data_IF_617561747623
#
_entry.id   IF_617561747623
#
_cell.length_a   1.000
_cell.length_b   1.000
_cell.length_c   1.000
_cell.angle_alpha   90.00
_cell.angle_beta   90.00
_cell.angle_gamma   90.00
#
_symmetry.space_group_name_H-M   'P 1'
#
loop_
_entity.id
_entity.type
_entity.pdbx_description
1 polymer ?
#
# COMPACT_ATOMS: atom_id res chain seq x y z
N UNK A 1 11.06 47.73 -6.81
CA UNK A 1 11.07 46.41 -6.47
C UNK A 1 10.07 45.09 -6.66
N UNK A 2 9.51 44.14 -7.20
CA UNK A 2 8.61 43.25 -7.09
C UNK A 2 8.70 41.95 -6.64
N UNK A 3 8.01 41.19 -6.22
CA UNK A 3 7.89 39.23 -5.23
C UNK A 3 8.24 39.08 -6.19
N UNK A 4 9.46 37.92 -5.44
CA UNK A 4 9.17 37.00 -6.12
C UNK A 4 8.49 35.72 -5.90
N UNK A 5 7.47 35.71 -6.51
CA UNK A 5 6.35 34.99 -6.55
C UNK A 5 7.16 33.00 -7.03
N UNK A 6 7.36 32.17 -6.00
CA UNK A 6 8.64 30.88 -6.48
C UNK A 6 7.08 30.11 -6.80
N UNK A 7 7.74 30.20 -8.29
CA UNK A 7 5.91 29.12 -9.51
C UNK A 7 6.69 27.62 -9.09
N UNK A 8 6.28 27.04 -8.51
CA UNK A 8 6.42 25.07 -7.64
C UNK A 8 6.61 25.14 -9.42
N UNK A 9 7.56 24.69 -9.87
CA UNK A 9 7.43 23.41 -11.84
C UNK A 9 8.11 22.76 -11.20
N UNK A 10 6.98 21.24 -11.91
CA UNK A 10 7.66 20.01 -11.91
C UNK A 10 8.22 20.10 -13.46
N UNK A 11 9.84 19.82 -13.15
CA UNK A 11 10.03 19.40 -14.62
C UNK A 11 10.55 17.99 -14.67
N UNK A 12 10.40 17.27 -16.35
CA UNK A 12 11.18 15.94 -16.64
C UNK A 12 12.21 16.47 -17.59
N UNK A 13 13.20 15.62 -17.25
CA UNK A 13 13.89 15.91 -18.31
C UNK A 13 14.69 14.73 -18.73
N UNK A 14 14.87 14.45 -20.57
CA UNK A 14 14.90 13.76 -21.37
C UNK A 14 15.87 12.22 -21.46
N UNK A 15 15.56 11.10 -22.27
CA UNK A 15 15.88 10.18 -22.74
C UNK A 15 17.52 10.11 -22.70
N UNK A 16 17.80 8.46 -22.05
CA UNK A 16 19.02 8.27 -21.98
C UNK A 16 18.77 7.00 -23.36
N UNK A 17 19.19 7.02 -24.01
CA UNK A 17 19.24 5.88 -25.25
C UNK A 17 19.42 4.80 -25.08
N UNK A 18 18.04 3.87 -24.50
CA UNK A 18 18.09 2.48 -24.27
C UNK A 18 17.83 1.41 -24.88
N UNK A 19 19.08 0.82 -24.35
CA UNK A 19 19.70 -0.90 -25.22
C UNK A 19 18.28 -1.66 -24.78
N UNK A 20 17.78 -2.32 -25.44
CA UNK A 20 16.76 -3.62 -25.92
C UNK A 20 17.42 -4.59 -25.44
N UNK A 21 17.14 -5.45 -24.45
CA UNK A 21 17.26 -6.66 -24.36
C UNK A 21 16.29 -7.77 -24.35
N UNK A 22 16.65 -8.86 -24.38
CA UNK A 22 15.42 -10.23 -24.73
C UNK A 22 14.87 -10.61 -23.37
N UNK A 23 13.78 -10.73 -22.78
CA UNK A 23 13.58 -10.80 -21.57
C UNK A 23 12.27 -12.01 -21.45
N UNK A 24 12.51 -13.02 -20.82
CA UNK A 24 11.22 -14.01 -21.05
C UNK A 24 10.14 -13.08 -19.57
N UNK A 25 8.74 -13.33 -19.95
CA UNK A 25 7.97 -13.08 -18.88
C UNK A 25 7.57 -14.45 -18.90
N UNK A 26 7.25 -14.85 -17.31
CA UNK A 26 6.54 -15.85 -17.20
C UNK A 26 5.39 -15.93 -16.51
N UNK A 27 4.12 -16.09 -17.17
CA UNK A 27 2.96 -16.04 -16.39
C UNK A 27 1.80 -17.07 -15.96
N UNK A 28 2.65 -18.17 -15.19
CA UNK A 28 2.76 -19.50 -14.68
C UNK A 28 1.81 -20.03 -15.52
N UNK A 29 0.44 -21.51 -15.32
CA UNK A 29 0.32 -22.34 -15.82
C UNK A 29 -1.38 -22.37 -16.19
N UNK A 30 -1.61 -21.35 -17.12
CA UNK A 30 -3.20 -21.22 -17.10
C UNK A 30 -3.58 -20.72 -18.73
N UNK A 31 -3.18 -20.90 -19.62
CA UNK A 31 -3.60 -20.85 -20.95
C UNK A 31 -3.33 -21.10 -21.83
N UNK A 32 -4.42 -22.41 -22.56
CA UNK A 32 -4.42 -23.20 -23.16
C UNK A 32 -4.87 -22.86 -24.32
N UNK A 33 -5.53 -21.61 -24.67
CA UNK A 33 -6.18 -20.61 -26.04
C UNK A 33 -4.96 -20.18 -26.21
N UNK A 34 -4.33 -20.23 -27.53
CA UNK A 34 -3.36 -19.58 -27.62
C UNK A 34 -3.77 -18.29 -28.09
N UNK A 35 -5.31 -18.07 -29.00
CA UNK A 35 -5.34 -16.77 -28.88
C UNK A 35 -5.76 -15.45 -27.81
N UNK A 36 -6.29 -16.10 -26.71
CA UNK A 36 -6.21 -15.56 -25.67
C UNK A 36 -5.20 -15.44 -25.25
N UNK A 37 -4.38 -15.87 -24.94
CA UNK A 37 -2.72 -15.50 -24.57
C UNK A 37 -2.16 -14.74 -25.04
N UNK A 38 -2.19 -14.56 -26.87
CA UNK A 38 -1.38 -13.43 -27.51
C UNK A 38 -2.05 -11.95 -27.70
N UNK A 39 -3.47 -12.24 -27.25
CA UNK A 39 -4.27 -11.00 -26.84
C UNK A 39 -3.46 -10.70 -25.62
N UNK A 40 -3.71 -11.14 -24.23
CA UNK A 40 -3.10 -10.85 -23.27
C UNK A 40 -1.44 -10.54 -23.42
N UNK A 41 -1.01 -11.25 -23.83
CA UNK A 41 0.74 -10.70 -23.87
C UNK A 41 0.53 -9.53 -24.76
N UNK A 42 0.48 -9.07 -25.84
CA UNK A 42 -0.21 -7.68 -26.16
C UNK A 42 -0.33 -6.79 -25.58
N UNK A 43 -1.60 -6.65 -24.40
CA UNK A 43 -1.72 -5.73 -23.58
C UNK A 43 -0.96 -5.29 -22.80
N UNK A 44 -0.01 -6.52 -22.01
CA UNK A 44 0.87 -6.27 -21.44
C UNK A 44 2.21 -5.95 -21.88
N UNK A 45 2.15 -5.76 -22.88
CA UNK A 45 3.42 -5.08 -23.69
C UNK A 45 3.34 -3.63 -24.24
N UNK A 46 1.78 -3.30 -24.32
CA UNK A 46 1.53 -2.34 -24.55
C UNK A 46 1.55 -1.42 -23.29
N UNK A 47 0.80 -1.85 -22.22
CA UNK A 47 0.81 -1.46 -20.67
C UNK A 47 2.67 -1.10 -20.13
N UNK A 48 3.13 -1.67 -20.44
CA UNK A 48 4.64 -1.36 -20.39
C UNK A 48 5.33 -0.52 -21.53
N UNK A 49 5.04 -0.06 -22.72
CA UNK A 49 5.48 0.97 -23.93
C UNK A 49 5.29 2.16 -23.54
N UNK A 50 6.50 2.47 -24.07
CA UNK A 50 6.49 4.45 -23.83
C UNK A 50 5.56 4.74 -25.06
N UNK A 51 4.74 5.78 -24.60
CA UNK A 51 3.53 6.35 -25.66
C UNK A 51 4.08 6.32 -27.11
N UNK A 52 5.31 6.76 -27.55
CA UNK A 52 6.21 7.26 -28.45
C UNK A 52 7.13 5.95 -29.33
N UNK A 53 7.05 4.61 -28.36
CA UNK A 53 7.85 3.55 -29.08
C UNK A 53 6.91 2.92 -30.13
N UNK A 54 7.96 2.30 -31.21
CA UNK A 54 7.30 1.02 -31.65
C UNK A 54 6.69 -0.20 -31.25
N UNK A 55 5.96 -0.49 -31.79
CA UNK A 55 4.77 -1.15 -31.21
C UNK A 55 5.53 -2.71 -31.01
N UNK A 56 5.45 -2.62 -30.08
CA UNK A 56 5.93 -4.32 -29.23
C UNK A 56 5.31 -5.60 -29.50
N UNK A 57 6.36 -6.58 -29.74
CA UNK A 57 5.40 -7.51 -30.52
C UNK A 57 5.99 -9.01 -29.48
N UNK A 58 5.20 -9.89 -29.33
CA UNK A 58 5.38 -11.06 -28.69
C UNK A 58 6.55 -11.58 -29.46
N UNK A 59 7.83 -12.03 -29.19
CA UNK A 59 8.76 -12.95 -30.23
C UNK A 59 8.63 -14.10 -29.97
N UNK A 60 8.43 -14.68 -28.99
CA UNK A 60 7.98 -16.29 -28.81
C UNK A 60 7.16 -16.12 -27.30
N UNK A 61 6.34 -17.38 -27.65
CA UNK A 61 5.35 -17.75 -26.88
C UNK A 61 5.74 -19.30 -25.90
N UNK A 62 5.51 -19.37 -25.18
CA UNK A 62 5.37 -20.73 -24.08
C UNK A 62 4.12 -21.03 -23.83
N UNK A 63 3.81 -22.40 -24.51
CA UNK A 63 2.46 -22.66 -24.44
C UNK A 63 2.37 -24.42 -24.30
N UNK A 64 3.32 -24.84 -23.63
CA UNK A 64 3.20 -26.14 -23.76
C UNK A 64 3.48 -26.95 -22.59
N UNK A 65 4.21 -26.26 -21.37
CA UNK A 65 4.89 -26.83 -20.35
C UNK A 65 4.16 -25.78 -19.25
N UNK A 66 3.72 -24.68 -19.59
CA UNK A 66 3.70 -23.28 -19.04
C UNK A 66 3.43 -22.37 -19.99
N UNK A 67 3.02 -21.05 -19.18
CA UNK A 67 2.44 -20.21 -20.15
C UNK A 67 3.65 -19.29 -19.83
N UNK A 68 4.01 -18.49 -20.76
CA UNK A 68 4.94 -17.14 -20.92
C UNK A 68 5.41 -16.57 -22.43
N UNK A 69 5.81 -15.61 -21.93
CA UNK A 69 6.43 -14.89 -23.59
C UNK A 69 8.09 -14.27 -23.49
N UNK A 70 8.32 -14.01 -24.81
CA UNK A 70 9.54 -13.01 -24.64
C UNK A 70 9.04 -12.29 -25.63
N UNK A 71 10.06 -11.13 -25.21
CA UNK A 71 10.14 -9.40 -25.54
C UNK A 71 11.11 -8.80 -25.41
N UNK A 72 11.21 -8.26 -26.58
CA UNK A 72 12.49 -7.11 -26.30
C UNK A 72 12.21 -5.88 -25.89
N UNK A 73 12.64 -5.74 -24.47
CA UNK A 73 12.26 -5.00 -23.76
C UNK A 73 13.13 -4.02 -23.05
N UNK A 74 13.49 -2.93 -22.78
CA UNK A 74 14.14 -2.10 -21.85
C UNK A 74 14.35 -2.59 -20.42
N UNK A 75 15.19 -2.12 -19.37
CA UNK A 75 15.38 -2.51 -18.30
C UNK A 75 14.09 -1.84 -17.45
N UNK A 76 13.86 -0.32 -17.70
CA UNK A 76 12.61 0.29 -16.97
C UNK A 76 11.35 -0.48 -17.40
N UNK A 77 11.44 -1.17 -18.91
CA UNK A 77 10.27 -1.87 -19.45
C UNK A 77 9.83 -3.26 -18.67
N UNK A 78 10.87 -4.65 -18.45
CA UNK A 78 10.86 -5.10 -17.49
C UNK A 78 11.05 -5.30 -16.36
N UNK A 79 11.25 -3.93 -14.98
CA UNK A 79 10.81 -3.66 -14.32
C UNK A 79 9.18 -3.29 -14.06
N UNK A 80 8.67 -2.81 -15.38
CA UNK A 80 7.00 -2.43 -14.84
C UNK A 80 6.55 -3.38 -15.07
N UNK A 81 6.95 -4.17 -16.43
CA UNK A 81 6.30 -6.11 -16.26
C UNK A 81 6.11 -6.68 -14.88
N UNK A 82 7.28 -6.90 -14.19
CA UNK A 82 7.29 -7.07 -12.73
C UNK A 82 5.77 -6.86 -11.73
N UNK A 83 5.47 -5.50 -11.89
CA UNK A 83 4.87 -4.59 -11.25
C UNK A 83 3.35 -4.89 -12.08
N UNK A 84 3.23 -5.54 -12.94
CA UNK A 84 1.58 -5.31 -13.51
C UNK A 84 1.03 -6.26 -12.88
N UNK A 85 1.26 -7.21 -11.90
CA UNK A 85 0.21 -7.78 -10.91
C UNK A 85 0.60 -7.44 -9.07
N UNK A 86 -0.92 -7.53 -8.88
CA UNK A 86 -2.05 -7.86 -9.03
C UNK A 86 -2.88 -6.72 -8.70
N UNK A 87 -2.02 -5.08 -8.08
CA UNK A 87 -3.27 -4.00 -7.60
C UNK A 87 -3.39 -3.14 -8.91
N UNK A 88 -3.27 -3.56 -10.14
CA UNK A 88 -3.95 -2.90 -11.11
C UNK A 88 -5.29 -2.44 -11.53
N UNK A 89 -6.37 -3.53 -11.23
CA UNK A 89 -7.20 -3.17 -11.22
C UNK A 89 -8.38 -2.21 -10.43
N UNK A 90 -8.21 -2.61 -8.69
CA UNK A 90 -9.28 -2.01 -8.23
C UNK A 90 -9.73 -0.53 -8.57
N UNK A 91 -8.72 0.33 -8.88
CA UNK A 91 -8.86 2.19 -8.47
C UNK A 91 -9.55 2.11 -10.45
N UNK A 92 -8.95 1.66 -11.11
CA UNK A 92 -10.04 1.69 -12.38
C UNK A 92 -11.46 1.19 -12.38
N UNK A 93 -11.49 0.24 -11.19
CA UNK A 93 -12.65 -0.57 -11.24
C UNK A 93 -13.75 0.16 -10.68
N UNK A 94 -13.05 1.17 -9.64
CA UNK A 94 -14.20 2.15 -8.81
C UNK A 94 -14.24 3.61 -9.82
N UNK A 95 -13.90 3.47 -11.28
CA UNK A 95 -13.85 5.03 -11.98
C UNK A 95 -12.80 6.02 -11.30
N UNK A 96 -11.89 5.36 -10.46
CA UNK A 96 -10.62 6.07 -10.40
C UNK A 96 -9.44 5.82 -11.05
N UNK A 97 -8.91 6.33 -12.61
CA UNK A 97 -7.90 6.15 -13.18
C UNK A 97 -6.58 6.96 -12.91
N UNK A 98 -5.67 6.24 -13.25
CA UNK A 98 -4.36 7.26 -13.20
C UNK A 98 -4.41 8.49 -13.44
N UNK A 99 -5.01 8.81 -14.56
CA UNK A 99 -4.45 10.43 -15.02
C UNK A 99 -5.82 11.29 -14.53
N UNK A 100 -6.57 11.44 -13.44
CA UNK A 100 -7.55 12.03 -12.60
C UNK A 100 -6.23 12.75 -11.98
N UNK A 101 -6.72 14.59 -11.74
CA UNK A 101 -6.26 15.64 -11.00
C UNK A 101 -6.41 15.02 -9.65
N UNK A 102 -5.18 15.03 -8.96
CA UNK A 102 -5.11 15.05 -7.22
C UNK A 102 -4.81 16.21 -6.63
N UNK A 103 -5.20 16.56 -5.58
CA UNK A 103 -5.48 17.56 -4.99
C UNK A 103 -3.84 18.36 -5.03
N UNK A 104 -3.57 19.49 -4.69
CA UNK A 104 -1.98 19.54 -4.70
C UNK A 104 -1.84 19.91 -3.05
N UNK A 105 -2.62 19.20 -2.47
CA UNK A 105 -2.58 19.20 -0.84
C UNK A 105 -1.95 17.87 -0.60
N UNK A 106 -2.38 17.10 -1.18
CA UNK A 106 -2.17 15.50 -0.93
C UNK A 106 -1.00 15.59 -0.63
N UNK A 107 0.40 15.97 -0.70
CA UNK A 107 1.49 15.51 -0.48
C UNK A 107 1.42 16.20 0.80
N UNK A 108 1.32 17.33 1.77
CA UNK A 108 0.94 17.09 2.41
C UNK A 108 -0.14 16.48 4.05
N UNK A 109 -0.86 15.60 3.39
CA UNK A 109 -1.55 14.61 4.20
C UNK A 109 -0.36 13.33 4.74
N UNK A 110 -0.84 13.52 5.60
CA UNK A 110 0.07 11.84 6.61
C UNK A 110 -1.04 11.28 6.98
N UNK A 111 -0.58 10.00 6.64
CA UNK A 111 -1.61 8.32 7.01
C UNK A 111 -0.64 7.44 7.64
N UNK A 112 -1.48 7.73 9.29
CA UNK A 112 -1.12 6.80 10.06
C UNK A 112 -1.33 5.61 10.00
N UNK A 113 -0.53 4.53 9.69
CA UNK A 113 -0.84 2.88 9.33
C UNK A 113 -0.50 2.44 10.80
N UNK A 114 -1.57 1.53 11.78
CA UNK A 114 -1.28 0.92 12.74
C UNK A 114 -1.46 -0.51 12.26
N UNK A 115 -0.47 -1.54 12.08
CA UNK A 115 -0.34 -2.77 11.59
C UNK A 115 0.56 -3.42 12.17
N UNK A 116 1.38 -4.61 11.29
CA UNK A 116 2.62 -5.14 11.27
C UNK A 116 3.99 -4.89 11.16
N UNK A 117 4.11 -3.51 10.87
CA UNK A 117 5.40 -2.23 10.58
C UNK A 117 4.78 -2.26 8.91
N UNK A 118 6.37 -2.07 8.39
CA UNK A 118 6.40 -1.63 6.79
C UNK A 118 7.52 -2.53 6.45
N UNK A 119 7.48 -2.15 5.27
CA UNK A 119 8.98 -3.06 4.44
C UNK A 119 9.34 -1.90 3.40
N UNK A 120 10.57 -1.46 3.91
CA UNK A 120 10.63 0.44 3.22
C UNK A 120 11.52 0.53 1.80
N UNK A 121 12.02 -1.05 1.41
CA UNK A 121 12.20 -1.13 0.17
C UNK A 121 11.90 -1.42 -1.06
N UNK A 122 10.35 -1.46 -0.50
CA UNK A 122 9.35 -1.47 -1.65
C UNK A 122 9.27 -0.53 -2.56
N UNK A 123 9.27 -0.75 -3.96
CA UNK A 123 9.20 0.46 -4.81
C UNK A 123 8.28 1.11 -4.26
N UNK A 124 6.87 0.60 -3.72
CA UNK A 124 5.52 1.21 -3.43
C UNK A 124 6.16 2.29 -2.41
N UNK A 125 7.06 2.54 -1.93
CA UNK A 125 7.46 3.41 -0.50
C UNK A 125 9.11 4.57 -1.26
N UNK A 126 9.27 4.48 -2.47
CA UNK A 126 10.44 5.43 -2.76
C UNK A 126 9.98 6.11 -3.07
N UNK A 127 10.87 7.86 -2.48
CA UNK A 127 10.23 8.79 -2.33
C UNK A 127 11.33 9.87 -3.28
N UNK A 128 11.81 9.50 -4.72
CA UNK A 128 12.29 10.27 -5.55
C UNK A 128 11.73 11.56 -6.12
N UNK A 129 10.31 11.85 -5.83
CA UNK A 129 9.62 12.98 -6.44
C UNK A 129 9.00 13.39 -5.05
N UNK A 130 9.75 13.23 -3.62
CA UNK A 130 8.94 14.00 -2.43
C UNK A 130 10.01 14.88 -2.05
N UNK A 131 8.89 16.00 -1.82
CA UNK A 131 9.60 17.53 -0.92
C UNK A 131 9.86 16.77 0.32
N UNK A 132 10.51 17.34 1.71
CA UNK A 132 10.65 17.09 2.73
C UNK A 132 9.20 16.78 3.09
N UNK A 133 9.35 16.49 4.47
CA UNK A 133 8.11 16.46 5.45
C UNK A 133 7.38 17.26 5.58
N UNK A 134 5.96 17.22 6.20
CA UNK A 134 5.44 18.79 6.67
C UNK A 134 5.60 19.01 7.46
N UNK A 135 6.00 20.30 7.89
CA UNK A 135 6.51 20.94 9.37
C UNK A 135 5.38 20.45 10.96
N UNK A 136 4.39 19.92 10.14
CA UNK A 136 3.16 19.66 11.57
C UNK A 136 3.61 18.57 11.47
N UNK A 137 4.29 17.78 11.15
CA UNK A 137 4.57 16.19 11.50
C UNK A 137 5.71 16.58 12.79
N UNK A 138 5.86 15.51 13.68
CA UNK A 138 6.43 15.59 14.87
C UNK A 138 6.72 13.92 15.50
N UNK A 139 6.16 13.03 14.48
CA UNK A 139 7.13 11.62 15.02
C UNK A 139 8.38 11.00 14.28
N UNK A 140 8.98 10.46 15.28
CA UNK A 140 10.10 10.07 14.62
C UNK A 140 10.16 8.19 14.01
N UNK A 141 11.50 8.58 13.59
CA UNK A 141 11.91 7.03 12.95
C UNK A 141 12.61 6.04 13.71
N UNK A 142 12.23 5.38 14.61
CA UNK A 142 12.49 4.36 15.56
C UNK A 142 12.65 2.99 14.99
N UNK A 143 14.03 3.06 13.57
CA UNK A 143 13.92 1.67 12.71
C UNK A 143 15.41 1.82 13.04
N UNK A 144 16.42 0.70 13.34
CA UNK A 144 17.43 0.66 13.69
C UNK A 144 17.87 -0.13 12.57
N UNK A 145 17.19 -0.80 11.28
CA UNK A 145 17.69 -1.79 10.47
C UNK A 145 17.28 -0.88 9.39
N UNK A 146 16.71 0.32 9.15
CA UNK A 146 16.47 0.91 8.13
C UNK A 146 16.36 2.56 8.51
N UNK A 147 16.24 3.53 7.54
CA UNK A 147 16.19 4.89 7.76
C UNK A 147 14.99 5.10 6.42
N UNK A 148 14.01 6.35 7.40
CA UNK A 148 12.64 6.69 6.97
C UNK A 148 13.45 7.59 5.97
N UNK A 149 12.36 7.97 5.16
CA UNK A 149 12.62 8.53 3.86
C UNK A 149 11.63 9.71 3.95
N UNK A 150 10.96 10.47 2.59
CA UNK A 150 10.19 11.30 2.78
C UNK A 150 9.04 11.08 2.08
N UNK A 151 8.45 9.54 1.93
CA UNK A 151 7.44 8.60 1.85
C UNK A 151 7.18 8.48 2.72
N UNK A 152 7.75 7.59 3.88
CA UNK A 152 7.83 7.21 5.28
C UNK A 152 8.21 7.55 5.84
N UNK A 153 7.47 9.03 6.59
CA UNK A 153 8.16 10.07 7.54
C UNK A 153 8.16 9.45 8.70
N UNK A 154 7.74 8.29 9.28
CA UNK A 154 8.24 8.28 10.45
C UNK A 154 7.36 6.30 10.52
N UNK A 155 8.35 6.15 11.58
CA UNK A 155 7.92 4.46 11.56
C UNK A 155 8.47 4.34 13.12
N UNK A 156 7.52 3.81 13.76
CA UNK A 156 7.68 3.43 15.16
C UNK A 156 6.99 1.99 15.61
N UNK A 157 7.44 0.84 16.83
CA UNK A 157 6.85 -0.07 17.30
C UNK A 157 6.67 -0.12 18.83
N UNK A 158 5.78 -1.10 18.96
CA UNK A 158 5.52 -1.16 20.20
C UNK A 158 5.05 -2.74 20.28
N UNK A 159 5.42 -2.96 21.78
CA UNK A 159 6.04 -4.44 22.62
C UNK A 159 5.89 -4.65 23.49
N UNK A 160 5.05 -3.97 24.12
CA UNK A 160 4.48 -3.87 25.47
C UNK A 160 4.41 -5.92 26.21
N UNK A 161 4.80 -6.05 27.39
CA UNK A 161 4.93 -7.03 28.64
C UNK A 161 4.95 -8.37 27.41
N UNK A 162 6.50 -8.28 27.46
CA UNK A 162 7.10 -10.19 26.97
C UNK A 162 8.26 -10.15 27.35
N UNK A 163 8.84 -11.12 27.98
CA UNK A 163 10.27 -10.86 28.33
C UNK A 163 11.34 -12.20 27.41
N UNK A 164 12.43 -12.38 26.99
CA UNK A 164 13.88 -12.84 26.64
C UNK A 164 13.83 -14.05 25.67
N UNK A 165 12.15 -14.55 25.02
CA UNK A 165 12.14 -14.82 24.03
C UNK A 165 12.40 -14.29 22.82
N UNK A 166 13.45 -13.97 22.58
CA UNK A 166 14.02 -13.17 21.82
C UNK A 166 14.21 -13.99 20.23
N UNK A 167 13.94 -15.12 19.94
CA UNK A 167 14.34 -15.70 18.52
C UNK A 167 13.79 -15.46 17.43
N UNK A 168 12.77 -15.26 17.38
CA UNK A 168 12.26 -15.33 16.18
C UNK A 168 11.82 -13.94 15.54
N UNK A 169 11.88 -12.71 15.82
CA UNK A 169 11.22 -11.42 15.20
C UNK A 169 12.34 -10.31 15.41
N UNK A 170 12.53 -9.57 14.84
CA UNK A 170 13.60 -8.17 14.63
C UNK A 170 12.66 -7.33 15.59
N UNK A 171 13.15 -6.73 16.56
CA UNK A 171 12.53 -5.67 17.19
C UNK A 171 12.66 -4.46 16.76
N UNK A 172 11.82 -4.16 15.44
CA UNK A 172 11.74 -3.13 14.77
C UNK A 172 10.86 -2.70 14.11
N UNK A 173 10.22 -1.31 13.48
CA UNK A 173 9.15 -1.17 13.00
C UNK A 173 8.64 -2.15 11.64
N UNK A 174 10.55 -2.88 11.10
CA UNK A 174 10.32 -3.27 9.73
C UNK A 174 9.00 -4.98 10.06
N UNK A 175 8.38 -4.80 8.82
CA UNK A 175 7.22 -5.75 8.36
C UNK A 175 8.06 -6.80 8.50
N UNK A 176 7.71 -8.02 8.92
CA UNK A 176 8.13 -9.58 9.02
C UNK A 176 6.88 -10.18 8.43
N UNK A 177 5.41 -9.83 8.01
CA UNK A 177 4.55 -10.61 7.85
C UNK A 177 3.67 -10.12 6.48
N UNK A 178 4.04 -9.04 6.46
CA UNK A 178 3.30 -8.48 4.99
C UNK A 178 2.59 -8.04 5.00
N UNK A 179 1.30 -8.09 5.92
CA UNK A 179 -0.21 -7.72 5.78
C UNK A 179 0.17 -5.83 5.89
N UNK A 180 1.06 -5.27 6.96
CA UNK A 180 1.46 -4.22 7.42
C UNK A 180 1.52 -2.78 5.42
N UNK A 181 2.77 -3.58 5.03
CA UNK A 181 3.21 -3.30 3.86
C UNK A 181 2.21 -3.55 2.41
N UNK A 182 1.24 -4.36 2.66
CA UNK A 182 0.28 -4.28 2.07
C UNK A 182 -0.67 -3.71 1.87
N UNK A 183 -1.41 -3.09 3.46
CA UNK A 183 -2.36 -2.04 3.78
C UNK A 183 -1.93 -0.83 3.42
N UNK A 184 -0.49 -0.55 3.74
CA UNK A 184 -0.35 0.54 3.59
C UNK A 184 -0.05 1.35 1.84
N UNK A 185 0.67 0.22 1.29
CA UNK A 185 0.99 0.11 -0.51
C UNK A 185 -0.83 0.89 -0.95
N UNK A 186 -1.58 0.38 -0.78
CA UNK A 186 -2.91 -0.05 -0.89
C UNK A 186 -3.73 1.80 -0.17
N UNK A 187 -3.00 2.06 0.75
CA UNK A 187 -3.81 3.54 1.11
C UNK A 187 -3.07 4.60 0.44
N UNK A 188 -1.72 4.75 0.74
CA UNK A 188 -0.68 5.14 0.43
C UNK A 188 0.53 4.88 -0.76
N UNK A 189 1.12 4.10 -1.45
CA UNK A 189 1.88 3.85 -2.43
C UNK A 189 2.22 4.80 -3.07
N UNK A 190 3.49 5.03 -4.05
CA UNK A 190 3.91 5.73 -5.02
C UNK A 190 3.67 5.44 -6.17
N UNK A 191 3.11 4.36 -6.75
CA UNK A 191 2.07 3.60 -7.35
C UNK A 191 1.37 4.15 -7.86
N UNK A 192 1.24 4.78 -8.84
CA UNK A 192 -0.60 5.69 -9.94
C UNK A 192 -1.56 4.51 -9.41
N UNK A 193 -1.17 3.61 -8.43
CA UNK A 193 -2.10 2.45 -7.93
C UNK A 193 -2.81 2.36 -6.26
N UNK A 194 -2.53 3.55 -5.85
CA UNK A 194 -3.01 3.77 -4.29
C UNK A 194 -3.62 5.14 -4.10
N UNK A 195 -4.83 4.72 -3.32
CA UNK A 195 -5.60 6.12 -3.32
C UNK A 195 -5.38 7.10 -2.72
N UNK A 196 -4.20 7.74 -2.29
CA UNK A 196 -3.69 8.55 -2.20
C UNK A 196 -2.48 8.80 -2.26
N UNK A 197 -1.53 8.54 -3.78
CA UNK A 197 -0.60 8.24 -3.77
C UNK A 197 0.69 9.24 -3.47
N UNK A 198 0.46 10.41 -2.99
CA UNK A 198 1.48 11.38 -2.70
C UNK A 198 1.47 11.44 -1.57
N UNK A 199 0.65 11.06 -1.11
CA UNK A 199 0.21 11.11 0.69
C UNK A 199 1.63 10.25 1.29
N UNK A 200 1.67 10.98 2.53
CA UNK A 200 3.42 10.45 3.64
C UNK A 200 2.35 9.13 4.49
N UNK A 201 3.26 8.36 4.85
CA UNK A 201 3.01 7.14 5.59
C UNK A 201 3.56 7.11 6.83
N UNK A 202 3.00 7.20 7.87
CA UNK A 202 3.64 7.31 9.38
C UNK A 202 3.29 5.94 9.81
N UNK A 203 4.21 4.73 10.23
CA UNK A 203 4.05 3.56 10.74
C UNK A 203 3.96 3.27 12.12
N UNK A 204 3.10 2.44 12.72
CA UNK A 204 2.69 1.91 13.95
C UNK A 204 2.78 0.79 14.20
N UNK A 205 3.57 0.02 14.51
CA UNK A 205 3.60 -1.48 14.24
C UNK A 205 3.20 -2.09 15.71
N UNK A 206 2.18 -2.12 15.91
CA UNK A 206 1.61 -3.12 16.74
C UNK A 206 1.35 -4.47 16.93
N UNK A 207 0.93 -5.11 15.57
CA UNK A 207 1.21 -6.83 15.29
C UNK A 207 2.38 -7.66 15.14
N UNK A 208 2.19 -8.42 16.04
CA UNK A 208 3.70 -9.62 15.88
C UNK A 208 2.88 -10.53 15.57
N UNK A 209 3.70 -12.02 14.98
CA UNK A 209 3.34 -13.23 15.03
C UNK A 209 2.62 -13.62 16.39
N UNK A 210 2.16 -13.18 17.03
CA UNK A 210 1.36 -13.97 18.29
C UNK A 210 0.44 -13.38 18.54
N UNK A 211 0.09 -12.05 18.25
CA UNK A 211 -1.12 -10.87 17.95
C UNK A 211 -0.62 -9.85 17.93
N UNK A 212 -2.05 -8.60 17.99
CA UNK A 212 -1.80 -7.17 18.04
C UNK A 212 -2.02 -6.94 19.79
N UNK A 213 -1.41 -6.80 20.31
CA UNK A 213 -1.96 -6.51 21.70
C UNK A 213 -2.63 -4.94 22.12
N UNK A 214 -3.28 -4.57 23.07
CA UNK A 214 -4.56 -4.14 23.29
C UNK A 214 -4.20 -2.89 23.38
N UNK A 215 -2.80 -3.20 24.33
CA UNK A 215 -1.83 -1.82 25.18
C UNK A 215 -0.80 -1.29 24.11
N UNK A 216 -0.33 -1.64 23.26
CA UNK A 216 0.33 -1.67 22.42
C UNK A 216 -0.63 -1.23 20.96
N UNK A 217 -1.56 -0.73 20.99
CA UNK A 217 -2.69 -0.39 20.44
C UNK A 217 -3.15 0.52 20.50
N UNK A 218 -3.63 0.75 22.11
CA UNK A 218 -3.74 2.21 22.71
C UNK A 218 -2.51 2.89 22.81
N UNK A 219 -1.49 2.71 23.00
CA UNK A 219 0.09 3.69 23.01
C UNK A 219 0.01 4.20 21.30
N UNK A 220 -0.15 3.14 19.92
CA UNK A 220 -0.11 3.48 18.97
C UNK A 220 -1.04 4.77 18.38
N UNK A 221 -2.32 4.64 19.27
CA UNK A 221 -3.34 5.68 18.83
C UNK A 221 -2.58 6.97 19.63
N UNK A 222 -1.90 7.00 20.82
CA UNK A 222 -1.67 8.00 21.57
C UNK A 222 -0.41 9.01 20.77
N UNK A 223 0.34 8.32 20.25
CA UNK A 223 1.80 8.57 19.23
C UNK A 223 0.90 9.42 18.26
N UNK A 224 0.18 8.51 17.58
CA UNK A 224 -0.49 9.04 15.96
C UNK A 224 -1.28 10.23 16.30
N UNK A 225 -2.08 10.52 17.00
CA UNK A 225 -2.86 11.79 17.50
C UNK A 225 -1.34 13.19 17.53
N UNK A 226 -0.60 12.34 18.83
CA UNK A 226 0.53 13.70 18.94
C UNK A 226 1.55 13.62 17.92
N UNK A 227 1.79 12.81 17.03
CA UNK A 227 2.71 13.24 16.05
C UNK A 227 1.75 14.03 14.61
N UNK A 228 0.36 14.16 14.85
CA UNK A 228 -0.40 14.67 13.82
C UNK A 228 -0.75 14.54 12.69
N UNK A 229 -0.79 12.97 12.66
CA UNK A 229 -1.61 12.16 11.26
C UNK A 229 -3.25 12.79 11.30
N UNK A 230 -3.07 12.68 9.79
CA UNK A 230 -4.52 13.69 9.27
C UNK A 230 -5.35 12.30 9.07
N UNK A 231 -5.19 11.30 9.06
CA UNK A 231 -6.14 9.93 9.14
C UNK A 231 -5.30 8.44 9.49
N UNK A 232 -5.99 7.64 10.36
CA UNK A 232 -5.65 6.62 10.51
C UNK A 232 -6.42 5.72 9.72
N UNK A 233 -5.43 4.28 9.50
CA UNK A 233 -6.03 3.16 8.93
C UNK A 233 -5.15 1.98 9.43
N UNK A 234 -6.37 1.47 9.99
CA UNK A 234 -6.27 -0.06 11.02
C UNK A 234 -6.84 -0.86 10.41
N UNK A 235 -6.09 -2.28 9.99
CA UNK A 235 -6.45 -3.26 9.32
C UNK A 235 -6.76 -4.37 10.56
N UNK A 236 -7.01 -3.79 11.73
CA UNK A 236 -6.95 -5.15 12.81
C UNK A 236 -8.44 -5.31 13.31
N UNK A 237 -9.44 -6.61 13.80
CA UNK A 237 -9.89 -6.13 14.50
C UNK A 237 -10.23 -6.30 16.02
N UNK A 238 -11.10 -5.94 16.45
CA UNK A 238 -11.61 -5.74 17.43
C UNK A 238 -12.07 -7.42 18.49
N UNK A 239 -12.08 -7.54 19.85
CA UNK A 239 -12.62 -8.77 20.54
C UNK A 239 -14.04 -8.51 19.76
N UNK A 240 -14.34 -10.23 19.69
CA UNK A 240 -15.56 -10.23 20.05
C UNK A 240 -16.49 -10.31 20.73
N UNK A 241 -16.45 -9.08 21.43
CA UNK A 241 -17.47 -9.16 22.99
C UNK A 241 -18.20 -7.72 22.37
N UNK A 242 -19.41 -8.14 22.67
CA UNK A 242 -20.30 -6.91 22.75
C UNK A 242 -20.46 -6.07 24.09
N UNK A 243 -19.20 -5.60 24.28
CA UNK A 243 -18.73 -4.38 25.19
C UNK A 243 -19.02 -3.51 24.73
N UNK A 244 -19.11 -2.76 25.56
CA UNK A 244 -19.28 -0.96 25.63
C UNK A 244 -18.43 -0.64 24.87
N UNK A 245 -18.33 0.57 23.82
CA UNK A 245 -17.17 1.45 23.13
C UNK A 245 -15.81 1.58 24.54
N UNK A 246 -16.25 1.90 25.21
CA UNK A 246 -15.36 2.18 26.52
C UNK A 246 -14.41 0.92 27.14
N UNK A 247 -14.89 -0.35 26.58
CA UNK A 247 -13.55 -1.17 26.70
C UNK A 247 -12.87 -2.12 25.21
N UNK A 248 -14.17 -1.54 24.20
CA UNK A 248 -12.38 -1.45 22.88
C UNK A 248 -11.37 -0.82 22.82
N UNK A 249 -10.72 -1.28 22.79
CA UNK A 249 -9.18 -0.37 22.34
C UNK A 249 -9.26 0.69 21.15
N UNK A 250 -9.81 -0.12 19.85
CA UNK A 250 -9.90 0.28 18.82
C UNK A 250 -11.14 1.44 18.91
N UNK A 251 -12.22 1.51 19.65
CA UNK A 251 -13.19 1.99 19.98
C UNK A 251 -13.00 3.57 20.92
N UNK A 252 -12.01 3.29 21.78
CA UNK A 252 -11.26 4.40 22.39
C UNK A 252 -10.79 4.97 22.04
N UNK A 253 -9.29 4.88 21.12
CA UNK A 253 -8.66 5.42 20.35
C UNK A 253 -8.76 6.05 19.12
N UNK A 254 -9.72 5.43 18.86
CA UNK A 254 -10.48 6.09 17.38
C UNK A 254 -11.76 7.22 17.94
N UNK A 255 -12.20 7.21 19.33
CA UNK A 255 -12.59 8.34 19.64
C UNK A 255 -11.88 9.49 20.22
N UNK A 256 -10.77 9.29 20.70
CA UNK A 256 -9.70 10.45 20.68
C UNK A 256 -8.97 10.91 19.68
N UNK A 257 -9.14 10.02 18.81
CA UNK A 257 -8.53 10.57 17.15
C UNK A 257 -9.65 11.54 16.82
N UNK A 258 -10.90 11.36 16.90
CA UNK A 258 -11.89 11.87 16.64
C UNK A 258 -11.95 13.34 17.05
N UNK A 259 -12.01 12.76 18.49
CA UNK A 259 -11.68 14.33 19.54
C UNK A 259 -10.64 15.50 18.73
N UNK A 260 -9.61 14.64 18.42
CA UNK A 260 -8.35 15.66 17.86
C UNK A 260 -8.42 15.91 15.98
N UNK A 261 -9.93 15.72 15.67
CA UNK A 261 -10.02 16.07 13.77
C UNK A 261 -9.53 14.91 13.15
N UNK A 262 -8.86 13.69 13.61
CA UNK A 262 -8.25 12.56 13.27
C UNK A 262 -9.42 11.35 13.11
N UNK A 263 -9.88 11.20 11.79
CA UNK A 263 -10.75 10.58 11.28
C UNK A 263 -10.31 8.96 10.89
N UNK A 264 -10.31 7.84 11.55
CA UNK A 264 -10.45 6.46 11.64
C UNK A 264 -11.15 5.47 10.80
N UNK A 265 -10.19 4.61 10.11
CA UNK A 265 -10.93 4.01 9.12
C UNK A 265 -10.59 2.71 9.90
N UNK A 266 -11.88 1.40 9.75
CA UNK A 266 -11.68 0.26 10.15
C UNK A 266 -12.13 -0.51 9.54
N UNK A 267 -11.39 -2.17 9.21
CA UNK A 267 -12.74 -3.29 8.44
C UNK A 267 -13.60 -3.37 9.36
N UNK A 268 -15.23 -4.20 8.90
CA UNK A 268 -15.96 -4.60 9.35
C UNK A 268 -15.30 -5.92 9.50
N UNK A 269 -14.41 -6.73 9.42
CA UNK A 269 -13.84 -8.20 9.47
C UNK A 269 -14.37 -9.30 8.78
N UNK A 270 -13.72 -10.21 8.94
CA UNK A 270 -13.90 -11.56 8.27
C UNK A 270 -14.81 -12.41 8.59
N UNK A 271 -15.71 -12.09 9.72
CA UNK A 271 -16.46 -13.04 10.56
C UNK A 271 -18.19 -13.40 9.86
N UNK A 272 -18.32 -12.95 8.57
CA UNK A 272 -19.64 -12.83 8.35
C UNK A 272 -19.71 -14.45 7.64
N UNK A 273 -20.95 -15.19 7.14
CA UNK A 273 -21.47 -13.87 6.48
C UNK A 273 -22.80 -13.98 7.55
N UNK A 274 -22.85 -14.48 8.75
CA UNK A 274 -23.97 -14.26 9.68
C UNK A 274 -24.19 -12.85 9.94
N UNK A 275 -25.78 -12.56 10.21
CA UNK A 275 -25.68 -11.36 10.86
C UNK A 275 -25.32 -10.69 12.04
N UNK A 276 -24.93 -9.62 12.75
CA UNK A 276 -24.56 -9.50 14.17
C UNK A 276 -22.92 -9.96 13.55
N UNK A 277 -21.84 -10.33 12.75
CA UNK A 277 -20.61 -10.67 12.65
C UNK A 277 -19.60 -8.95 13.20
N UNK A 278 -19.99 -8.23 12.36
CA UNK A 278 -19.12 -7.03 12.83
C UNK A 278 -18.54 -6.88 14.46
N UNK A 279 -17.01 -6.68 14.35
CA UNK A 279 -16.82 -6.10 15.75
C UNK A 279 -16.31 -5.07 15.74
N UNK A 280 -16.12 -4.32 14.55
CA UNK A 280 -16.01 -2.82 14.66
C UNK A 280 -17.17 -2.36 14.46
N UNK A 281 -17.54 -1.48 15.22
CA UNK A 281 -19.00 -0.88 14.97
C UNK A 281 -19.22 0.48 15.45
N UNK A 282 -18.01 1.30 15.75
CA UNK A 282 -18.01 2.37 16.68
C UNK A 282 -18.65 3.51 16.11
N UNK A 283 -19.76 5.00 16.28
CA UNK A 283 -19.93 5.56 15.62
C UNK A 283 -19.64 6.51 14.88
N UNK A 284 -18.19 6.92 15.04
CA UNK A 284 -16.97 7.93 15.05
C UNK A 284 -16.18 7.46 13.90
N UNK A 285 -16.14 5.77 13.56
CA UNK A 285 -15.32 5.34 12.59
C UNK A 285 -15.73 5.02 11.73
N UNK A 286 -15.17 5.31 10.19
CA UNK A 286 -15.72 4.85 8.96
C UNK A 286 -15.49 2.95 8.98
N UNK A 287 -16.52 2.07 9.05
CA UNK A 287 -16.41 0.69 9.03
C UNK A 287 -16.56 0.53 7.30
N UNK A 288 -15.53 -0.16 7.35
CA UNK A 288 -15.08 -0.85 6.16
C UNK A 288 -15.44 -2.51 5.16
N UNK A 289 -16.36 -2.59 4.49
CA UNK A 289 -16.84 -4.23 4.49
C UNK A 289 -16.08 -5.15 3.22
N UNK A 290 -15.89 -5.70 2.46
CA UNK A 290 -15.18 -6.45 1.60
C UNK A 290 -16.10 -6.72 0.44
N UNK A 291 -15.69 -6.42 -1.10
CA UNK A 291 -16.43 -6.63 -1.98
C UNK A 291 -15.74 -7.40 -2.94
N UNK A 292 -16.07 -7.86 -3.83
CA UNK A 292 -15.53 -8.68 -5.46
C UNK A 292 -15.31 -7.31 -6.11
N UNK A 293 -14.75 -7.10 -6.94
CA UNK A 293 -14.25 -6.90 -8.22
C UNK A 293 -14.68 -7.35 -9.63
N UNK A 294 -14.31 -6.68 -10.73
CA UNK A 294 -14.75 -7.62 -12.35
C UNK A 294 -13.89 -8.36 -12.51
N UNK A 295 -12.55 -8.47 -12.25
CA UNK A 295 -11.57 -9.03 -12.25
C UNK A 295 -11.43 -10.67 -11.20
N UNK A 296 -11.81 -11.99 -11.56
CA UNK A 296 -11.55 -13.08 -11.20
C UNK A 296 -10.45 -13.72 -11.37
N UNK A 297 -9.72 -14.59 -10.28
CA UNK A 297 -8.66 -15.54 -10.72
C UNK A 297 -9.56 -16.85 -10.69
N UNK A 298 -9.47 -17.77 -11.78
CA UNK A 298 -9.71 -19.16 -12.08
C UNK A 298 -8.67 -19.68 -12.38
N UNK A 299 -8.77 -20.91 -11.06
CA UNK A 299 -7.82 -22.28 -11.53
C UNK A 299 -8.22 -23.42 -11.95
N UNK A 300 -8.68 -23.97 -13.44
CA UNK A 300 -9.48 -25.06 -13.71
C UNK A 300 -8.87 -25.99 -13.15
N UNK A 301 -9.86 -26.49 -12.37
CA UNK A 301 -9.56 -28.30 -11.52
C UNK A 301 -9.39 -29.02 -13.43
N UNK A 302 -8.27 -30.21 -13.22
CA UNK A 302 -7.51 -31.08 -14.07
C UNK A 302 -8.14 -32.46 -13.76
#
# INVERSE_FOLDING_TARGET
MPDKGGRVVCHSPRDKQLRKVTYIVYTGNNINDETSSLFLYQNMLQQVAKSNSTPKSVLHHYKRAFSGFTAKLTVEEADKMVETTPYTRSWDFIGFPEYLEREHNECDVITGIIDSGIWPESESFNDKEYSPPPSKWKGICQASDFACNNKIIGATYYRSMYGDDFIKNIISPRDTNGHGTHTSSIAAGNLVKAGASSARISVYKVCWYDNCKEVDILAAFDDAIADRVDIISISIGGKRDNSKYFRDVLSIGAFHAMQNGILTVLPAENSGPQRSSLTNFSPWVIVVGASTIDRKFIGPIR
#
